data_IF_345635443691
#
_entry.id   IF_345635443691
#
_cell.length_a   1.000
_cell.length_b   1.000
_cell.length_c   1.000
_cell.angle_alpha   90.00
_cell.angle_beta   90.00
_cell.angle_gamma   90.00
#
_symmetry.space_group_name_H-M   'P 1'
#
loop_
_entity.id
_entity.type
_entity.pdbx_description
1 polymer ?
#
# COMPACT_ATOMS: atom_id res chain seq x y z
N UNK A 1 -18.19 20.46 -34.60
CA UNK A 1 -16.82 20.13 -34.52
C UNK A 1 -15.91 20.81 -33.90
N UNK A 2 -15.12 20.74 -32.62
CA UNK A 2 -14.74 21.41 -31.99
C UNK A 2 -13.11 21.28 -32.82
N UNK A 3 -12.94 22.85 -32.87
CA UNK A 3 -11.66 23.06 -33.83
C UNK A 3 -10.68 23.60 -33.09
N UNK A 4 -10.43 23.70 -31.60
CA UNK A 4 -9.39 24.13 -31.12
C UNK A 4 -9.88 23.22 -29.52
N UNK A 5 -8.55 23.12 -28.55
CA UNK A 5 -9.16 22.91 -27.39
C UNK A 5 -7.91 24.43 -26.45
N UNK A 6 -7.74 24.59 -25.35
CA UNK A 6 -6.87 25.10 -24.56
C UNK A 6 -7.01 25.07 -23.38
N UNK A 7 -5.70 24.08 -23.23
CA UNK A 7 -5.68 23.83 -21.31
C UNK A 7 -4.85 24.91 -21.13
N UNK A 8 -4.88 25.35 -19.78
CA UNK A 8 -3.95 25.95 -19.33
C UNK A 8 -3.62 25.10 -17.63
N UNK A 9 -2.58 24.51 -17.62
CA UNK A 9 -2.04 24.20 -16.26
C UNK A 9 -1.62 24.47 -15.63
N UNK A 10 -2.20 24.75 -14.58
CA UNK A 10 -1.46 25.18 -12.90
C UNK A 10 -0.98 24.45 -12.09
N UNK A 11 0.83 24.82 -11.90
CA UNK A 11 1.26 23.66 -11.45
C UNK A 11 2.49 24.23 -10.44
N UNK A 12 2.77 23.87 -9.58
CA UNK A 12 3.87 24.16 -8.33
C UNK A 12 5.39 23.10 -8.18
N UNK A 13 6.34 23.42 -8.61
CA UNK A 13 7.11 22.51 -8.65
C UNK A 13 7.54 21.71 -7.47
N UNK A 14 7.76 20.59 -7.16
CA UNK A 14 8.29 20.06 -5.89
C UNK A 14 7.29 20.41 -4.65
N UNK A 15 6.18 20.65 -5.14
CA UNK A 15 5.00 20.42 -4.32
C UNK A 15 4.69 19.25 -3.38
N UNK A 16 5.18 18.39 -4.30
CA UNK A 16 5.09 17.04 -3.24
C UNK A 16 6.55 15.98 -3.55
N UNK A 17 6.79 15.44 -2.13
CA UNK A 17 7.75 14.43 -1.97
C UNK A 17 7.22 13.21 -2.92
N UNK A 18 7.83 12.70 -4.05
CA UNK A 18 8.14 11.67 -4.31
C UNK A 18 8.85 10.83 -3.70
N UNK A 19 7.87 9.57 -3.43
CA UNK A 19 8.88 8.29 -3.23
C UNK A 19 9.19 7.18 -4.08
N UNK A 20 10.69 7.22 -3.39
CA UNK A 20 11.24 5.77 -4.43
C UNK A 20 10.29 4.86 -3.94
N UNK A 21 10.13 4.13 -5.50
CA UNK A 21 9.65 2.64 -5.40
C UNK A 21 10.99 2.15 -5.78
N UNK A 22 10.32 0.18 -4.83
CA UNK A 22 11.18 -0.68 -5.46
C UNK A 22 10.98 -0.88 -6.80
N UNK A 23 12.14 -1.25 -8.06
CA UNK A 23 12.01 -1.72 -9.19
C UNK A 23 10.58 -2.62 -9.26
N UNK A 24 10.86 -4.11 -8.68
CA UNK A 24 10.07 -4.57 -8.97
C UNK A 24 8.24 -4.34 -8.64
N UNK A 25 7.77 -3.05 -7.77
CA UNK A 25 6.82 -2.49 -7.67
C UNK A 25 6.38 -1.78 -9.05
N UNK A 26 7.32 -0.97 -9.41
CA UNK A 26 7.76 0.35 -10.49
C UNK A 26 7.28 -0.69 -11.65
N UNK A 27 7.88 -1.80 -11.86
CA UNK A 27 7.58 -2.77 -13.01
C UNK A 27 6.52 -3.38 -13.42
N UNK A 28 6.03 -3.88 -11.98
CA UNK A 28 4.40 -4.60 -12.13
C UNK A 28 3.03 -3.52 -11.95
N UNK A 29 3.67 -2.07 -11.37
CA UNK A 29 2.75 -0.84 -11.69
C UNK A 29 2.61 -0.92 -13.34
N UNK A 30 3.58 -0.50 -13.70
CA UNK A 30 3.73 0.10 -15.33
C UNK A 30 3.40 -0.71 -15.89
N UNK A 31 3.41 -2.16 -16.29
CA UNK A 31 2.24 -3.40 -17.04
C UNK A 31 1.17 -3.10 -16.89
N UNK A 32 0.69 -2.70 -15.62
CA UNK A 32 -1.15 -2.42 -15.71
C UNK A 32 -1.27 -1.45 -16.08
N UNK A 33 -0.75 0.25 -15.80
CA UNK A 33 -0.89 1.46 -16.45
C UNK A 33 -0.44 1.50 -17.79
N UNK A 34 0.29 0.66 -18.76
CA UNK A 34 0.38 0.38 -19.83
C UNK A 34 -0.90 0.00 -20.62
N UNK A 35 -2.07 -0.68 -19.81
CA UNK A 35 -2.90 -1.57 -20.42
C UNK A 35 -4.15 -0.31 -20.65
N UNK A 36 -3.98 0.58 -19.33
CA UNK A 36 -5.39 1.62 -18.89
C UNK A 36 -4.97 2.87 -19.70
N UNK A 37 -4.14 3.07 -20.63
CA UNK A 37 -3.54 4.81 -20.48
C UNK A 37 -3.44 4.36 -22.34
N UNK A 38 -3.73 5.33 -23.31
CA UNK A 38 -4.15 5.78 -24.49
C UNK A 38 -2.21 5.72 -25.01
N UNK A 39 -1.72 6.24 -24.20
CA UNK A 39 -0.12 6.61 -24.87
C UNK A 39 0.79 5.06 -23.84
N UNK A 40 0.94 4.33 -24.14
CA UNK A 40 1.43 3.30 -23.38
C UNK A 40 2.96 3.65 -23.30
N UNK A 41 3.46 3.70 -23.98
CA UNK A 41 4.96 4.46 -25.02
C UNK A 41 5.33 5.75 -23.81
N UNK A 42 4.67 6.53 -22.98
CA UNK A 42 5.12 7.58 -22.28
C UNK A 42 5.39 6.83 -21.11
N UNK A 43 4.70 5.60 -20.84
CA UNK A 43 5.18 4.93 -19.01
C UNK A 43 6.65 4.54 -18.63
N UNK A 44 7.27 4.63 -19.53
CA UNK A 44 8.52 4.43 -19.38
C UNK A 44 9.83 5.63 -18.98
N UNK A 45 9.14 6.52 -19.18
CA UNK A 45 9.44 7.79 -18.62
C UNK A 45 9.34 8.06 -17.43
N UNK A 46 8.17 7.92 -16.72
CA UNK A 46 7.43 7.69 -15.44
C UNK A 46 8.10 6.86 -14.83
N UNK A 47 8.37 5.83 -15.15
CA UNK A 47 9.21 4.65 -14.60
C UNK A 47 10.48 4.70 -14.28
N UNK A 48 11.43 5.63 -15.14
CA UNK A 48 12.28 6.25 -14.70
C UNK A 48 12.55 7.14 -13.50
N UNK A 49 11.24 8.12 -13.36
CA UNK A 49 11.45 9.18 -12.41
C UNK A 49 11.48 8.62 -11.48
N UNK A 50 10.53 7.77 -10.80
CA UNK A 50 10.64 6.97 -9.48
C UNK A 50 11.59 5.86 -9.39
N UNK A 51 12.00 5.35 -9.99
CA UNK A 51 13.16 4.43 -9.63
C UNK A 51 14.65 5.16 -9.36
N UNK A 52 14.42 6.49 -9.75
CA UNK A 52 16.32 7.18 -9.86
C UNK A 52 15.77 8.20 -8.29
N UNK A 53 14.82 8.10 -7.60
CA UNK A 53 14.20 9.09 -6.35
C UNK A 53 15.46 8.13 -5.08
N UNK A 54 15.98 8.56 -4.23
CA UNK A 54 16.99 8.17 -2.94
C UNK A 54 16.02 7.52 -2.14
N UNK A 55 16.48 6.17 -1.70
CA UNK A 55 15.79 5.55 -0.89
C UNK A 55 15.86 6.32 0.65
N UNK A 56 14.64 5.71 0.93
CA UNK A 56 14.84 6.49 2.77
C UNK A 56 15.45 5.13 3.51
N UNK A 57 15.39 5.74 4.95
CA UNK A 57 16.06 4.65 5.73
C UNK A 57 14.64 3.72 6.07
N UNK A 58 15.00 2.57 6.36
CA UNK A 58 14.15 1.31 6.35
C UNK A 58 14.25 1.05 8.00
N UNK A 59 13.51 0.41 8.66
CA UNK A 59 13.73 -0.50 9.47
C UNK A 59 13.47 -1.88 9.46
N UNK A 60 13.50 -2.46 8.44
CA UNK A 60 13.77 -3.53 7.89
C UNK A 60 15.13 -4.09 7.34
N UNK A 61 15.61 -5.19 7.73
CA UNK A 61 16.72 -6.18 7.54
C UNK A 61 16.40 -5.94 5.74
N UNK A 62 17.76 -6.53 4.96
CA UNK A 62 17.59 -6.67 3.65
C UNK A 62 16.58 -7.81 3.38
N UNK A 63 16.26 -7.91 2.26
CA UNK A 63 15.11 -8.88 1.67
C UNK A 63 14.25 -8.36 0.46
N UNK A 64 13.62 -9.44 -0.38
CA UNK A 64 13.05 -9.50 -1.75
C UNK A 64 11.86 -10.23 -1.62
N UNK A 65 11.05 -10.13 -0.30
CA UNK A 65 10.00 -11.03 -0.01
C UNK A 65 8.39 -10.08 -0.99
N UNK A 66 7.78 -10.97 -1.88
CA UNK A 66 6.89 -10.33 -2.50
C UNK A 66 5.69 -10.31 -1.82
N UNK A 67 5.27 -11.45 -0.91
CA UNK A 67 4.07 -11.79 -0.51
C UNK A 67 4.16 -11.64 1.19
N UNK A 68 3.93 -11.30 1.78
CA UNK A 68 3.60 -10.13 3.06
C UNK A 68 2.29 -10.76 3.73
N UNK A 69 2.35 -11.52 4.87
CA UNK A 69 1.45 -11.92 5.72
C UNK A 69 1.44 -11.43 7.03
N UNK A 70 0.43 -10.41 7.32
CA UNK A 70 0.43 -9.49 8.59
C UNK A 70 -0.13 -10.11 9.39
N UNK A 71 0.57 -10.95 10.79
CA UNK A 71 -0.44 -11.98 11.34
C UNK A 71 -0.31 -11.92 13.30
N UNK A 72 -1.21 -12.11 14.00
CA UNK A 72 -0.33 -11.89 15.84
C UNK A 72 0.37 -13.24 15.93
N UNK A 73 1.04 -12.92 16.91
CA UNK A 73 2.58 -14.11 16.63
C UNK A 73 1.94 -15.54 17.26
N UNK A 74 0.67 -15.30 17.91
CA UNK A 74 -0.01 -16.65 18.20
C UNK A 74 -0.67 -17.31 16.55
N UNK A 75 -0.39 -17.09 15.91
CA UNK A 75 -1.03 -17.62 14.65
C UNK A 75 -0.17 -17.74 13.51
N UNK A 76 1.34 -17.28 13.87
CA UNK A 76 2.80 -17.01 12.88
C UNK A 76 2.81 -18.89 12.67
N UNK A 77 2.22 -20.03 12.94
CA UNK A 77 2.60 -21.05 12.71
C UNK A 77 1.25 -21.67 11.77
N UNK A 78 0.25 -21.11 12.14
CA UNK A 78 -0.94 -21.66 11.36
C UNK A 78 -0.30 -20.96 9.87
N UNK A 79 0.46 -20.10 9.52
CA UNK A 79 0.71 -19.38 8.25
C UNK A 79 1.75 -20.28 7.47
N UNK A 80 2.90 -21.28 8.03
CA UNK A 80 3.81 -22.02 7.21
C UNK A 80 3.28 -22.42 6.26
N UNK A 81 2.63 -23.15 6.06
CA UNK A 81 2.03 -24.33 4.91
C UNK A 81 1.66 -22.96 3.16
N UNK A 82 1.18 -22.06 4.23
CA UNK A 82 0.47 -21.52 2.91
C UNK A 82 2.38 -20.44 2.26
N UNK A 83 2.83 -20.16 3.27
CA UNK A 83 4.28 -19.39 3.19
C UNK A 83 5.01 -20.28 2.27
N UNK A 84 5.39 -21.43 2.56
CA UNK A 84 6.29 -22.45 1.90
C UNK A 84 5.11 -22.96 0.69
N UNK A 85 4.20 -22.84 0.70
CA UNK A 85 3.20 -22.82 -0.96
C UNK A 85 3.61 -21.48 -2.03
N UNK A 86 3.67 -20.86 -1.61
CA UNK A 86 3.97 -19.49 -2.26
C UNK A 86 5.49 -19.42 -3.19
N UNK A 87 6.61 -20.26 -1.78
CA UNK A 87 7.75 -20.26 -2.20
C UNK A 87 7.94 -21.20 -2.84
N UNK A 88 7.35 -22.09 -3.19
CA UNK A 88 7.65 -23.00 -4.12
C UNK A 88 6.85 -23.22 -5.26
N UNK A 89 6.27 -21.72 -5.27
CA UNK A 89 5.35 -21.44 -6.96
C UNK A 89 6.51 -20.14 -7.27
N UNK A 90 7.23 -20.17 -6.85
CA UNK A 90 8.25 -18.96 -6.74
C UNK A 90 7.76 -18.05 -6.64
N UNK A 91 6.79 -17.24 -5.96
CA UNK A 91 6.53 -16.15 -4.92
C UNK A 91 6.98 -15.93 -3.60
N UNK A 92 8.15 -15.44 -3.42
CA UNK A 92 9.06 -15.26 -2.06
C UNK A 92 7.50 -14.83 -0.75
N UNK A 93 7.50 -15.42 -0.39
CA UNK A 93 6.62 -15.55 0.72
C UNK A 93 7.25 -15.08 2.41
N UNK A 94 6.78 -14.37 3.28
CA UNK A 94 7.22 -14.51 4.78
C UNK A 94 5.77 -13.74 5.33
N UNK A 95 5.87 -14.49 6.49
CA UNK A 95 4.75 -14.16 7.95
C UNK A 95 5.65 -13.30 8.49
N UNK A 96 4.70 -11.98 8.90
CA UNK A 96 5.48 -10.69 10.37
C UNK A 96 4.94 -10.38 10.35
N UNK A 97 4.96 -10.91 12.17
CA UNK A 97 4.10 -11.02 13.50
C UNK A 97 3.72 -9.08 13.73
N UNK A 98 2.58 -9.20 14.59
CA UNK A 98 2.11 -7.89 14.50
C UNK A 98 2.94 -7.35 16.04
N UNK A 99 3.21 -8.01 16.76
CA UNK A 99 4.33 -7.27 17.69
C UNK A 99 5.36 -6.79 17.43
N UNK A 100 6.15 -7.13 16.34
CA UNK A 100 7.24 -6.86 15.93
C UNK A 100 6.81 -5.10 15.30
N UNK A 101 6.06 -5.41 14.49
CA UNK A 101 5.57 -4.17 14.00
C UNK A 101 5.37 -3.06 15.05
N UNK A 102 4.56 -3.38 16.15
CA UNK A 102 4.26 -2.29 17.02
C UNK A 102 5.51 -2.32 17.92
N UNK A 103 6.36 -2.63 18.36
CA UNK A 103 7.54 -2.32 18.48
C UNK A 103 8.95 -1.50 17.80
N UNK A 104 8.25 -1.50 16.48
CA UNK A 104 9.68 -0.78 15.96
C UNK A 104 8.68 0.07 15.02
N UNK A 105 7.72 0.46 14.73
CA UNK A 105 6.98 1.34 14.17
C UNK A 105 6.13 2.57 15.02
N UNK A 106 6.37 3.56 14.91
CA UNK A 106 5.54 4.79 15.16
C UNK A 106 4.16 5.05 14.79
N UNK A 107 3.16 5.60 15.09
CA UNK A 107 1.91 6.22 14.27
C UNK A 107 1.29 6.19 15.55
N UNK A 108 0.11 7.39 15.07
CA UNK A 108 -1.00 7.62 16.26
C UNK A 108 -1.80 6.39 16.82
N UNK A 109 -2.13 5.14 16.17
CA UNK A 109 -2.45 4.32 16.72
C UNK A 109 -2.13 2.58 16.00
N UNK A 110 -2.44 1.59 16.11
CA UNK A 110 -2.01 0.40 15.70
C UNK A 110 -2.03 0.04 14.61
N UNK A 111 -3.58 0.51 14.04
CA UNK A 111 -3.29 0.81 12.27
C UNK A 111 -2.35 1.84 11.53
N UNK A 112 -2.26 2.66 12.23
CA UNK A 112 -0.98 3.44 11.62
C UNK A 112 0.53 2.87 11.45
N UNK A 113 0.33 2.18 12.37
CA UNK A 113 2.01 1.56 12.28
C UNK A 113 1.92 0.59 11.75
N UNK A 114 1.33 -0.26 11.53
CA UNK A 114 0.56 -1.64 10.39
C UNK A 114 1.02 -0.79 8.97
N UNK A 115 0.71 0.31 9.16
CA UNK A 115 0.34 1.36 7.14
C UNK A 115 1.91 1.58 7.12
N UNK A 116 2.48 1.97 8.12
CA UNK A 116 4.03 2.81 7.85
C UNK A 116 5.15 1.29 7.65
N UNK A 117 4.80 -0.01 8.53
CA UNK A 117 5.74 -0.92 8.18
C UNK A 117 4.84 -1.48 7.03
N UNK A 118 4.07 -1.38 6.07
CA UNK A 118 3.27 -2.09 4.50
C UNK A 118 4.05 -0.93 3.80
N UNK A 119 4.38 0.14 4.46
CA UNK A 119 5.19 1.08 3.40
C UNK A 119 6.25 1.26 2.69
N UNK A 120 6.85 0.74 4.19
CA UNK A 120 8.57 0.31 4.22
C UNK A 120 8.73 -0.98 3.64
N UNK A 121 8.21 -1.59 3.48
CA UNK A 121 7.90 -3.39 3.18
C UNK A 121 8.03 -3.51 1.62
N UNK A 122 6.56 -2.81 0.91
CA UNK A 122 6.91 -2.12 -0.55
C UNK A 122 8.05 -1.36 -0.98
N UNK A 123 8.47 -0.20 -0.04
CA UNK A 123 9.08 0.27 -0.69
C UNK A 123 10.82 -0.76 -0.90
N UNK A 124 11.43 -1.43 0.46
CA UNK A 124 12.47 -1.79 0.54
C UNK A 124 12.50 -3.31 0.31
N UNK A 125 11.67 -4.23 0.07
CA UNK A 125 11.34 -5.32 0.12
C UNK A 125 10.85 -5.30 -1.41
N UNK A 126 10.34 -4.86 -2.03
CA UNK A 126 9.21 -5.22 -2.89
C UNK A 126 7.95 -5.63 -2.93
N UNK A 127 7.25 -5.19 -1.56
CA UNK A 127 5.94 -6.26 -1.27
C UNK A 127 5.20 -5.71 -2.09
N UNK A 128 4.33 -6.76 -3.02
CA UNK A 128 3.12 -6.56 -4.12
C UNK A 128 1.97 -6.66 -3.23
N UNK A 129 2.32 -7.72 -2.59
CA UNK A 129 0.97 -8.23 -1.86
C UNK A 129 0.76 -8.17 -0.62
N UNK A 130 0.17 -8.16 0.33
CA UNK A 130 -0.41 -7.69 1.57
C UNK A 130 -1.65 -8.81 2.05
N UNK A 131 -1.74 -9.80 2.62
CA UNK A 131 -2.15 -10.94 4.07
C UNK A 131 -2.54 -10.01 5.11
N UNK A 132 -3.80 -9.77 5.28
CA UNK A 132 -4.07 -9.00 6.46
C UNK A 132 -5.03 -10.52 7.36
N UNK A 133 -3.71 -11.37 8.26
CA UNK A 133 -4.46 -12.27 8.69
C UNK A 133 -4.66 -12.47 9.98
N UNK A 134 -5.50 -11.69 10.61
CA UNK A 134 -5.83 -10.77 12.09
C UNK A 134 -7.53 -10.78 11.81
N UNK A 135 -7.73 -10.24 13.67
CA UNK A 135 -8.85 -10.28 13.65
C UNK A 135 -9.18 -8.68 14.45
N UNK A 136 -10.17 -8.21 14.40
CA UNK A 136 -10.16 -6.49 15.11
C UNK A 136 -9.64 -6.33 16.62
N UNK A 137 -9.24 -7.10 17.35
CA UNK A 137 -8.28 -6.92 18.54
C UNK A 137 -6.79 -7.03 18.22
N UNK A 138 -6.64 -7.75 17.68
CA UNK A 138 -5.05 -7.72 17.28
C UNK A 138 -4.37 -6.34 16.13
N UNK A 139 -5.00 -6.39 14.95
CA UNK A 139 -5.19 -5.02 13.77
C UNK A 139 -6.89 -4.64 14.27
N UNK A 140 -6.78 -3.33 14.54
CA UNK A 140 -7.57 -2.56 14.34
C UNK A 140 -8.19 -2.10 12.89
N UNK A 141 -9.68 -2.36 12.68
CA UNK A 141 -10.15 -1.61 11.31
C UNK A 141 -10.02 -0.03 11.51
N UNK A 142 -10.01 0.36 10.36
CA UNK A 142 -10.14 2.03 10.17
C UNK A 142 -11.33 2.14 9.51
N UNK A 143 -12.32 2.45 9.92
CA UNK A 143 -13.49 3.05 9.65
C UNK A 143 -13.10 4.14 8.58
N UNK A 144 -14.21 3.51 7.81
CA UNK A 144 -14.72 4.51 6.46
C UNK A 144 -16.27 5.03 6.58
N UNK A 145 -16.50 6.37 6.09
CA UNK A 145 -18.13 7.01 6.15
C UNK A 145 -18.61 6.65 5.23
N UNK A 146 -19.88 6.84 5.07
CA UNK A 146 -20.65 6.31 3.60
C UNK A 146 -21.87 6.57 3.65
N UNK A 147 -22.98 7.00 3.29
CA UNK A 147 -24.29 6.94 3.41
C UNK A 147 -24.90 5.51 3.06
N UNK A 148 -25.64 5.29 3.38
CA UNK A 148 -25.95 3.59 4.06
C UNK A 148 -27.93 4.31 3.74
N UNK A 149 -27.98 2.99 2.49
CA UNK A 149 -29.62 2.96 2.58
C UNK A 149 -30.38 2.60 3.41
N UNK A 150 -30.24 3.08 4.67
CA UNK A 150 -31.43 2.47 6.04
C UNK A 150 -32.69 3.63 6.01
N UNK A 151 -33.19 3.06 6.41
CA UNK A 151 -34.92 3.41 7.01
C UNK A 151 -34.98 4.11 8.41
N UNK A 152 -34.86 5.41 8.62
CA UNK A 152 -34.46 6.29 7.40
C UNK A 152 -32.71 5.99 7.09
N UNK A 153 -32.60 7.26 5.69
CA UNK A 153 -31.18 6.56 5.11
C UNK A 153 -30.20 7.57 6.62
N UNK A 154 -28.83 6.79 6.76
CA UNK A 154 -28.02 7.54 7.62
C UNK A 154 -26.74 7.40 7.12
N UNK A 155 -25.99 8.54 7.95
CA UNK A 155 -24.66 8.07 7.92
C UNK A 155 -23.97 7.27 8.66
N UNK A 156 -23.28 6.48 8.10
CA UNK A 156 -22.31 5.43 9.11
C UNK A 156 -20.83 6.10 8.72
N UNK A 157 -20.26 6.03 10.21
CA UNK A 157 -18.75 6.36 10.06
C UNK A 157 -17.84 5.43 10.27
N UNK A 158 -18.19 4.02 10.91
CA UNK A 158 -17.99 2.84 11.47
C UNK A 158 -18.21 1.74 10.53
N UNK A 159 -17.81 1.78 8.69
CA UNK A 159 -18.47 1.44 8.12
C UNK A 159 -16.99 0.33 7.93
N UNK A 160 -16.12 -1.15 8.26
CA UNK A 160 -15.26 -1.99 9.02
C UNK A 160 -14.26 -1.86 6.59
N UNK A 161 -13.49 -1.26 6.61
CA UNK A 161 -12.53 -1.03 5.21
C UNK A 161 -11.16 -1.58 5.08
N UNK A 162 -10.79 -2.22 4.22
CA UNK A 162 -9.14 -2.70 3.89
C UNK A 162 -8.79 -1.39 2.67
N UNK A 163 -9.79 -0.33 2.56
CA UNK A 163 -8.67 0.64 1.73
C UNK A 163 -7.71 1.51 2.35
N UNK A 164 -8.05 1.82 3.63
CA UNK A 164 -6.92 2.43 4.32
C UNK A 164 -5.36 1.48 4.19
N UNK A 165 -5.22 0.80 3.97
CA UNK A 165 -3.97 0.17 3.74
C UNK A 165 -3.76 0.16 1.98
N UNK A 166 -4.10 0.75 1.30
CA UNK A 166 -4.16 0.39 -0.15
C UNK A 166 -3.13 1.95 -0.44
N UNK A 167 -4.00 2.92 -0.19
CA UNK A 167 -3.29 4.15 0.03
C UNK A 167 -2.00 4.66 0.38
N UNK A 168 -1.01 5.25 0.24
CA UNK A 168 -0.22 5.48 1.13
C UNK A 168 0.38 6.87 1.07
N UNK A 169 -0.46 7.60 1.06
CA UNK A 169 -0.90 9.13 0.87
C UNK A 169 -1.32 9.04 2.29
N UNK A 170 -1.56 10.84 2.46
CA UNK A 170 -2.48 10.83 3.76
C UNK A 170 -4.29 10.62 3.13
N UNK A 171 -4.61 9.56 3.49
CA UNK A 171 -5.73 9.58 3.32
C UNK A 171 -7.02 10.20 3.42
N UNK A 172 -7.01 11.48 4.40
CA UNK A 172 -7.81 12.42 5.30
C UNK A 172 -7.25 13.30 4.73
N UNK A 173 -7.41 13.94 3.68
CA UNK A 173 -6.30 15.28 2.59
C UNK A 173 -7.12 16.55 2.95
N UNK A 174 -8.39 16.40 3.08
CA UNK A 174 -9.45 17.12 3.24
C UNK A 174 -9.95 17.30 4.18
N UNK A 175 -9.72 16.36 5.30
CA UNK A 175 -10.40 16.33 6.93
C UNK A 175 -11.44 15.47 7.47
N UNK A 176 -11.94 14.84 6.54
CA UNK A 176 -13.59 14.58 6.86
C UNK A 176 -13.70 13.52 7.12
#
# INVERSE_FOLDING_TARGET
>A
MIKRIKVRVHYRENARKVWRKHPRVVNFMAEEVKRLVINPKDVEAYKNALLNVPAGVSKLGAGDWEYVIITPPSWKDTWKRLTEWKIRKGVKARCYPTDSIYSNYTGKNRAERVKNFIIDANNTWGAIWFLIGADLDSIPHVPCYGYVLSRPPARDNDIASTRYWEDFDNWDKDGD
#
